data_IF_881021106928
#
_entry.id   IF_881021106928
#
_cell.length_a   1.000
_cell.length_b   1.000
_cell.length_c   1.000
_cell.angle_alpha   90.00
_cell.angle_beta   90.00
_cell.angle_gamma   90.00
#
_symmetry.space_group_name_H-M   'P 1'
#
loop_
_entity.id
_entity.type
_entity.pdbx_description
1 polymer ?
#
# COMPACT_ATOMS: atom_id res chain seq x y z
N UNK A 1 10.75 11.76 32.38
CA UNK A 1 11.20 11.77 31.50
C UNK A 1 9.73 10.75 30.74
N UNK A 2 9.65 11.15 30.03
CA UNK A 2 8.46 10.73 28.84
C UNK A 2 9.67 10.26 27.99
N UNK A 3 9.28 8.45 27.61
CA UNK A 3 9.94 7.82 26.58
C UNK A 3 8.76 7.77 25.04
N UNK A 4 8.48 8.44 24.35
CA UNK A 4 7.74 8.41 23.14
C UNK A 4 8.04 7.16 22.26
N UNK A 5 7.12 5.98 22.61
CA UNK A 5 7.42 5.15 21.95
C UNK A 5 6.81 5.55 20.40
N UNK A 6 7.55 5.28 19.26
CA UNK A 6 7.26 5.63 17.80
C UNK A 6 6.71 4.23 17.49
N UNK A 7 5.04 4.72 17.60
CA UNK A 7 4.45 3.39 16.69
C UNK A 7 4.23 3.10 15.10
N UNK A 8 5.23 2.07 14.86
CA UNK A 8 4.65 2.05 13.46
C UNK A 8 3.38 1.28 12.34
N UNK A 9 2.73 1.90 11.74
CA UNK A 9 1.58 1.81 11.34
C UNK A 9 1.87 2.00 9.51
N UNK A 10 0.59 1.10 9.57
CA UNK A 10 -0.12 1.82 7.96
C UNK A 10 -1.22 1.83 7.67
N UNK A 11 -1.90 3.09 7.11
CA UNK A 11 -3.18 3.64 7.16
C UNK A 11 -3.72 4.22 6.03
N UNK A 12 -4.84 3.25 5.48
CA UNK A 12 -5.26 3.43 4.59
C UNK A 12 -6.45 3.94 4.62
N UNK A 13 -7.48 4.57 3.47
CA UNK A 13 -8.22 6.06 3.92
C UNK A 13 -9.17 5.58 2.43
N UNK A 14 -10.17 5.49 2.48
CA UNK A 14 -11.51 5.92 0.95
C UNK A 14 -11.36 7.49 0.91
N UNK A 15 -10.78 8.26 0.62
CA UNK A 15 -11.26 9.81 0.03
C UNK A 15 -12.74 9.79 -0.61
N UNK A 16 -12.45 9.27 -1.75
CA UNK A 16 -13.98 9.12 -2.54
C UNK A 16 -14.11 7.69 -3.53
N UNK A 17 -14.73 7.21 -3.62
CA UNK A 17 -15.00 6.55 -4.58
C UNK A 17 -16.29 6.97 -6.04
N UNK A 18 -16.32 6.15 -7.30
CA UNK A 18 -16.13 6.66 -8.42
C UNK A 18 -17.08 5.87 -9.09
N UNK A 19 -17.93 6.41 -9.98
CA UNK A 19 -19.05 5.25 -10.46
C UNK A 19 -18.35 3.80 -11.59
N UNK A 20 -17.42 4.96 -12.19
CA UNK A 20 -16.59 3.49 -12.52
C UNK A 20 -15.59 2.92 -12.66
N UNK A 21 -15.73 2.67 -10.95
CA UNK A 21 -14.95 1.78 -10.29
C UNK A 21 -13.58 1.99 -9.93
N UNK A 22 -13.19 3.72 -9.74
CA UNK A 22 -11.89 4.08 -9.30
C UNK A 22 -12.11 4.22 -8.20
N UNK A 23 -11.38 4.04 -6.76
CA UNK A 23 -11.12 4.49 -5.58
C UNK A 23 -10.24 5.39 -5.37
N UNK A 24 -9.97 6.65 -4.55
CA UNK A 24 -8.84 7.27 -3.96
C UNK A 24 -9.11 7.17 -2.99
N UNK A 25 -7.70 6.40 -2.22
CA UNK A 25 -7.03 6.21 -1.20
C UNK A 25 -6.17 7.39 -0.67
N UNK A 26 -6.20 7.38 0.33
CA UNK A 26 -5.13 7.89 1.13
C UNK A 26 -4.23 7.07 1.81
N UNK A 27 -3.14 6.97 1.58
CA UNK A 27 -1.77 5.92 2.23
C UNK A 27 -0.90 7.02 3.58
N UNK A 28 -1.09 6.34 4.60
CA UNK A 28 -0.46 7.05 5.35
C UNK A 28 0.47 6.19 6.17
N UNK A 29 1.98 6.31 6.49
CA UNK A 29 2.52 5.39 7.06
C UNK A 29 3.62 5.93 8.02
N UNK A 30 4.40 4.97 9.05
CA UNK A 30 5.01 5.77 9.90
C UNK A 30 6.41 4.37 10.06
N UNK A 31 7.61 4.46 9.82
CA UNK A 31 8.21 3.20 10.49
C UNK A 31 9.42 3.62 10.57
N UNK A 32 10.04 3.73 11.73
CA UNK A 32 11.01 4.38 12.84
C UNK A 32 11.43 5.42 12.37
N UNK A 33 10.21 6.32 12.34
CA UNK A 33 11.01 8.06 12.57
C UNK A 33 10.75 7.97 11.20
N UNK A 34 11.28 7.62 9.90
CA UNK A 34 9.96 7.90 8.59
C UNK A 34 8.83 7.74 8.56
N UNK A 35 8.15 8.52 7.38
CA UNK A 35 6.62 8.98 7.66
C UNK A 35 6.57 9.33 6.10
N UNK A 36 5.23 9.06 5.91
CA UNK A 36 4.82 9.22 4.30
C UNK A 36 3.30 9.36 3.94
N UNK A 37 2.47 10.37 3.62
CA UNK A 37 1.63 11.05 3.18
C UNK A 37 0.89 11.09 2.07
N UNK A 38 0.23 10.27 0.97
CA UNK A 38 -0.22 11.31 -0.17
C UNK A 38 -1.70 10.45 -0.39
N UNK A 39 -2.65 10.74 -1.43
CA UNK A 39 -3.64 10.14 -1.98
C UNK A 39 -3.61 9.93 -3.56
N UNK A 40 -3.93 9.10 -3.79
CA UNK A 40 -3.91 8.21 -5.31
C UNK A 40 -4.82 7.63 -5.42
N UNK A 41 -5.32 7.46 -7.13
CA UNK A 41 -6.65 6.45 -7.47
C UNK A 41 -5.66 5.28 -7.68
N UNK A 42 -6.78 4.08 -7.62
CA UNK A 42 -6.65 2.49 -8.00
C UNK A 42 -7.79 2.81 -8.67
N UNK A 43 -7.55 1.55 -8.90
CA UNK A 43 -8.61 0.44 -9.71
C UNK A 43 -9.42 -0.91 -8.69
N UNK A 44 -10.57 -0.40 -8.45
CA UNK A 44 -10.87 -1.18 -7.31
C UNK A 44 -11.19 -2.46 -7.54
N UNK A 45 -11.42 -3.17 -8.73
CA UNK A 45 -11.31 -4.40 -8.79
C UNK A 45 -9.76 -4.87 -8.90
N UNK A 46 -8.44 -4.12 -9.52
CA UNK A 46 -7.24 -4.12 -9.48
C UNK A 46 -7.00 -4.72 -7.91
N UNK A 47 -7.28 -3.73 -6.71
CA UNK A 47 -7.45 -3.66 -5.45
C UNK A 47 -7.47 -5.22 -4.71
N UNK A 48 -8.40 -5.64 -5.14
CA UNK A 48 -9.21 -6.68 -4.86
C UNK A 48 -8.40 -7.97 -5.31
N UNK A 49 -8.18 -7.85 -6.54
CA UNK A 49 -7.36 -9.13 -6.99
C UNK A 49 -6.08 -9.18 -6.44
N UNK A 50 -5.87 -8.13 -6.13
CA UNK A 50 -4.14 -8.37 -5.58
C UNK A 50 -4.58 -8.74 -3.90
N UNK A 51 -5.40 -8.34 -3.37
CA UNK A 51 -5.82 -8.67 -2.28
C UNK A 51 -6.13 -9.94 -2.01
N UNK A 52 -6.48 -10.91 -2.96
CA UNK A 52 -6.88 -12.03 -3.08
C UNK A 52 -5.35 -13.09 -3.24
N UNK A 53 -4.11 -12.12 -4.62
CA UNK A 53 -3.00 -12.93 -4.36
C UNK A 53 -2.34 -13.28 -2.91
N UNK A 54 -2.45 -11.94 -2.05
CA UNK A 54 -1.65 -11.57 -0.46
C UNK A 54 -2.11 -13.12 0.08
N UNK A 55 -3.03 -13.70 -0.12
CA UNK A 55 -3.59 -14.27 0.73
C UNK A 55 -2.98 -15.66 0.87
N UNK A 56 -2.35 -16.14 -0.49
CA UNK A 56 -1.32 -16.90 -0.82
C UNK A 56 -0.73 -17.27 0.40
N UNK A 57 -0.39 -18.62 0.68
CA UNK A 57 1.01 -19.02 1.71
C UNK A 57 1.55 -20.21 1.14
N UNK A 58 2.71 -20.29 1.15
CA UNK A 58 3.53 -18.78 0.99
C UNK A 58 3.35 -18.04 -0.46
N UNK A 59 3.71 -16.45 -0.18
CA UNK A 59 3.85 -16.23 -1.26
C UNK A 59 4.25 -16.99 -2.51
N UNK A 60 3.67 -17.16 -3.61
CA UNK A 60 4.07 -18.13 -4.55
C UNK A 60 5.14 -17.74 -5.73
N UNK A 61 5.20 -16.32 -6.02
CA UNK A 61 5.31 -15.48 -6.96
C UNK A 61 6.92 -15.10 -6.71
N UNK A 62 7.90 -15.21 -7.49
CA UNK A 62 9.34 -14.91 -7.03
C UNK A 62 9.00 -12.82 -7.23
N UNK A 63 8.29 -12.62 -7.98
CA UNK A 63 7.94 -11.27 -8.31
C UNK A 63 7.22 -10.54 -6.91
N UNK A 64 7.27 -9.68 -6.73
CA UNK A 64 6.33 -8.40 -5.74
C UNK A 64 5.23 -8.74 -6.09
N UNK A 65 4.00 -8.96 -5.03
CA UNK A 65 2.77 -8.61 -5.54
C UNK A 65 2.81 -6.72 -5.22
N UNK A 66 2.70 -6.14 -6.29
CA UNK A 66 2.66 -4.15 -6.21
C UNK A 66 0.98 -4.17 -6.20
N UNK A 67 0.95 -2.81 -5.49
CA UNK A 67 -0.12 -2.16 -6.00
C UNK A 67 0.25 -0.64 -5.70
N UNK A 68 -0.07 -0.10 -6.67
CA UNK A 68 0.59 1.25 -7.30
C UNK A 68 -0.88 2.43 -7.46
N UNK A 69 -0.50 3.33 -7.37
CA UNK A 69 -1.91 4.09 -7.84
C UNK A 69 -1.20 5.36 -8.18
N UNK A 70 -2.29 6.42 -8.69
CA UNK A 70 -1.44 7.65 -9.08
C UNK A 70 -2.20 8.02 -10.39
N UNK A 71 -1.79 9.04 -11.23
CA UNK A 71 -2.55 9.15 -12.25
C UNK A 71 -2.36 8.31 -13.64
N UNK A 72 -3.52 7.66 -14.17
CA UNK A 72 -3.53 6.78 -15.25
C UNK A 72 -3.50 7.83 -16.90
N UNK A 73 -2.27 7.63 -17.54
CA UNK A 73 -2.01 7.68 -19.00
C UNK A 73 -3.17 7.42 -19.74
N UNK A 74 -3.91 6.56 -19.77
CA UNK A 74 -4.80 6.12 -20.89
C UNK A 74 -6.03 5.21 -19.31
N UNK A 75 -7.24 5.80 -19.71
CA UNK A 75 -7.97 4.51 -18.78
C UNK A 75 -8.46 3.30 -19.81
N UNK A 76 -8.26 3.21 -20.94
CA UNK A 76 -8.06 1.80 -21.51
C UNK A 76 -6.64 1.20 -21.40
N UNK A 77 -5.34 1.36 -20.63
CA UNK A 77 -4.26 0.62 -21.10
C UNK A 77 -3.69 0.52 -19.75
N UNK A 78 -4.59 1.27 -18.70
CA UNK A 78 -4.21 1.04 -16.91
C UNK A 78 -2.33 1.22 -16.94
N UNK A 79 -2.04 1.85 -17.67
CA UNK A 79 -0.39 2.42 -17.42
C UNK A 79 -0.35 3.33 -16.63
N UNK A 80 0.17 3.58 -15.39
CA UNK A 80 0.54 4.61 -14.80
C UNK A 80 1.65 5.66 -15.43
N UNK A 81 0.99 7.11 -15.38
CA UNK A 81 1.93 8.16 -15.99
C UNK A 81 2.43 8.29 -14.83
N UNK A 82 2.33 8.41 -13.84
CA UNK A 82 3.27 9.03 -12.57
C UNK A 82 2.31 8.24 -11.36
N UNK A 83 2.99 7.80 -10.58
CA UNK A 83 2.72 6.89 -9.45
C UNK A 83 2.93 8.04 -8.53
N UNK A 84 1.56 7.70 -6.99
CA UNK A 84 1.96 8.44 -6.29
C UNK A 84 2.01 7.85 -5.11
N UNK A 85 1.56 6.83 -4.79
CA UNK A 85 1.39 5.77 -3.96
C UNK A 85 1.98 3.88 -4.32
N UNK A 86 2.24 3.40 -3.49
CA UNK A 86 2.98 2.12 -3.64
C UNK A 86 3.17 1.00 -2.53
N UNK A 87 2.29 0.10 -2.47
CA UNK A 87 2.56 -1.34 -2.07
C UNK A 87 3.28 -2.79 -2.41
N UNK A 88 4.47 -2.60 -2.33
CA UNK A 88 5.70 -4.12 -2.80
C UNK A 88 5.15 -4.67 -1.87
N UNK A 89 5.00 -5.97 -1.93
CA UNK A 89 5.09 -7.28 -1.21
C UNK A 89 5.74 -8.46 -1.87
N UNK A 90 7.10 -8.57 -0.91
CA UNK A 90 7.99 -9.90 -1.28
C UNK A 90 8.32 -10.75 -0.41
N UNK A 91 8.40 -11.99 -0.71
CA UNK A 91 8.94 -12.79 0.35
C UNK A 91 10.75 -12.30 0.88
N UNK A 92 10.61 -12.30 1.87
CA UNK A 92 12.20 -12.02 2.42
C UNK A 92 13.17 -12.74 2.15
N UNK A 93 13.32 -14.04 2.22
CA UNK A 93 13.76 -15.17 1.81
C UNK A 93 13.17 -15.79 0.33
N UNK A 94 14.10 -16.02 -0.48
CA UNK A 94 13.52 -16.89 -1.98
C UNK A 94 12.79 -18.39 -1.25
N UNK A 95 13.10 -18.57 -0.40
CA UNK A 95 12.90 -20.20 0.20
C UNK A 95 12.26 -20.25 0.77
N UNK A 96 11.21 -19.21 1.19
CA UNK A 96 10.06 -19.54 1.60
C UNK A 96 9.32 -19.01 2.95
N UNK A 97 8.97 -19.65 3.90
CA UNK A 97 8.34 -19.74 5.32
C UNK A 97 8.55 -18.39 6.12
N UNK A 98 9.39 -17.32 5.56
CA UNK A 98 10.19 -16.45 6.57
C UNK A 98 9.00 -14.94 6.39
N UNK A 99 9.74 -14.21 7.15
CA UNK A 99 8.87 -12.90 6.83
C UNK A 99 8.27 -12.29 5.70
N UNK A 100 7.60 -11.66 5.61
CA UNK A 100 7.46 -10.61 4.40
C UNK A 100 7.93 -9.23 3.97
N UNK A 101 8.48 -8.51 3.12
CA UNK A 101 8.49 -7.70 3.47
C UNK A 101 8.04 -6.61 2.29
N UNK A 102 7.35 -5.73 3.25
CA UNK A 102 6.15 -4.42 2.52
C UNK A 102 6.64 -3.31 2.47
N UNK A 103 6.48 -3.02 1.44
CA UNK A 103 7.41 -1.43 1.05
C UNK A 103 6.65 -0.12 0.83
N UNK A 104 6.26 0.47 1.38
CA UNK A 104 5.50 1.48 1.32
C UNK A 104 5.98 2.96 0.50
N UNK A 105 5.71 3.16 -0.35
CA UNK A 105 6.21 4.62 -0.98
C UNK A 105 4.86 5.87 -0.80
N UNK A 106 4.81 6.83 -0.64
CA UNK A 106 3.94 7.98 -0.76
C UNK A 106 4.49 9.10 -1.63
N UNK A 107 3.95 9.81 -2.86
CA UNK A 107 4.25 10.93 -3.18
C UNK A 107 3.38 12.13 -3.82
N UNK A 108 4.15 13.33 -3.68
CA UNK A 108 3.05 14.15 -3.90
C UNK A 108 3.48 14.90 -5.12
N UNK A 109 2.29 14.94 -5.81
CA UNK A 109 2.28 15.30 -7.54
C UNK A 109 2.77 17.28 -7.68
N UNK A 110 3.75 17.25 -8.47
CA UNK A 110 4.12 18.36 -8.85
C UNK A 110 3.07 19.46 -9.31
N UNK A 111 2.40 20.65 -8.97
CA UNK A 111 0.77 21.06 -9.55
C UNK A 111 1.38 21.83 -10.53
N UNK A 112 2.43 21.91 -11.31
CA UNK A 112 2.84 23.11 -11.86
C UNK A 112 3.79 22.55 -13.46
N UNK A 113 4.23 21.44 -12.62
CA UNK A 113 5.32 20.48 -13.96
C UNK A 113 4.48 19.08 -13.71
N UNK A 114 5.64 18.05 -14.56
CA UNK A 114 5.42 16.62 -14.19
C UNK A 114 6.10 16.31 -13.35
N UNK A 115 5.98 15.19 -12.90
CA UNK A 115 6.95 14.67 -11.59
C UNK A 115 6.14 14.74 -10.06
N UNK A 116 7.12 14.17 -9.30
CA UNK A 116 6.75 14.72 -8.05
C UNK A 116 7.77 15.61 -7.11
N UNK A 117 6.71 16.19 -6.29
CA UNK A 117 7.64 17.04 -5.61
C UNK A 117 8.10 16.30 -4.38
N UNK A 118 7.65 15.71 -3.67
CA UNK A 118 8.12 14.35 -2.41
C UNK A 118 7.76 13.25 -3.08
N UNK A 119 8.71 12.92 -2.17
CA UNK A 119 8.63 11.51 -2.18
C UNK A 119 9.21 10.54 -0.83
N UNK A 120 8.61 9.70 -0.37
CA UNK A 120 8.69 9.21 0.99
C UNK A 120 8.51 7.48 0.70
N UNK A 121 9.22 6.49 1.26
CA UNK A 121 9.40 5.28 1.51
C UNK A 121 10.16 4.46 2.52
N UNK A 122 9.45 3.68 3.05
CA UNK A 122 9.76 2.78 3.75
C UNK A 122 9.66 1.37 3.96
N UNK A 123 10.24 0.27 4.57
CA UNK A 123 10.52 -0.93 4.27
C UNK A 123 9.55 -1.28 5.96
N UNK A 124 8.59 -1.87 5.69
CA UNK A 124 8.42 -3.12 7.00
C UNK A 124 8.95 -4.48 6.51
N UNK A 125 9.29 -5.15 7.66
CA UNK A 125 9.02 -6.66 7.85
C UNK A 125 8.01 -6.92 8.51
N UNK A 126 6.93 -8.10 7.87
CA UNK A 126 6.03 -8.04 8.90
C UNK A 126 5.60 -9.85 8.20
N UNK A 127 4.83 -10.34 9.17
CA UNK A 127 4.74 -11.76 9.38
C UNK A 127 3.44 -11.91 8.20
N UNK A 128 3.35 -13.58 8.01
CA UNK A 128 1.74 -13.82 7.34
C UNK A 128 0.32 -13.56 7.91
N UNK A 129 0.21 -12.90 8.97
CA UNK A 129 -0.64 -12.86 9.92
C UNK A 129 -0.87 -11.50 9.39
N UNK A 130 0.14 -10.84 9.71
CA UNK A 130 0.17 -9.18 9.51
C UNK A 130 -0.45 -8.72 8.35
N UNK A 131 0.12 -9.64 7.29
CA UNK A 131 -0.64 -9.66 5.64
C UNK A 131 -1.60 -9.96 5.26
N UNK A 132 -2.08 -10.75 5.85
CA UNK A 132 -3.67 -11.76 6.15
C UNK A 132 -4.23 -10.20 6.74
N UNK A 133 -4.10 -9.33 7.81
CA UNK A 133 -5.17 -8.17 7.84
C UNK A 133 -4.88 -7.24 7.09
N UNK A 134 -3.70 -6.77 6.40
CA UNK A 134 -3.62 -6.23 5.33
C UNK A 134 -4.60 -6.43 3.75
N UNK A 135 -4.47 -7.40 3.77
CA UNK A 135 -5.30 -8.16 2.29
C UNK A 135 -6.61 -7.97 2.50
N UNK A 136 -7.19 -8.40 3.73
CA UNK A 136 -8.62 -8.06 4.09
C UNK A 136 -9.09 -6.87 4.45
N UNK A 137 -8.06 -5.84 5.05
CA UNK A 137 -8.52 -4.15 4.65
C UNK A 137 -8.78 -3.66 3.52
N UNK A 138 -7.17 -4.34 2.42
CA UNK A 138 -7.70 -3.81 1.13
C UNK A 138 -9.02 -3.94 0.04
N UNK A 139 -9.30 -5.69 0.97
CA UNK A 139 -10.32 -6.10 0.39
C UNK A 139 -11.71 -5.36 0.59
N UNK A 140 -11.76 -5.01 1.88
CA UNK A 140 -13.00 -4.47 2.78
C UNK A 140 -12.88 -2.87 2.01
N UNK A 141 -11.77 -1.56 1.77
CA UNK A 141 -11.66 -0.93 1.07
C UNK A 141 -12.60 -0.40 -0.57
N UNK A 142 -11.68 -1.82 -1.04
CA UNK A 142 -12.19 -2.02 -2.26
C UNK A 142 -13.86 -2.37 -2.80
N UNK A 143 -14.24 -3.06 -2.32
CA UNK A 143 -15.99 -3.71 -1.97
C UNK A 143 -16.71 -2.60 -0.98
N UNK A 144 -16.26 -1.41 -0.31
CA UNK A 144 -17.01 -0.67 0.41
C UNK A 144 -17.77 -0.87 1.57
N UNK A 145 -16.49 -1.94 1.92
CA UNK A 145 -17.26 -2.42 3.61
C UNK A 145 -16.80 -1.57 4.29
N UNK A 146 -15.82 -1.02 4.34
CA UNK A 146 -15.11 -0.09 5.47
C UNK A 146 -14.56 0.82 4.44
N UNK A 147 -14.07 2.08 5.33
CA UNK A 147 -13.66 3.23 4.48
C UNK A 147 -12.40 3.66 5.24
N UNK A 148 -11.98 2.85 6.17
CA UNK A 148 -10.16 3.15 6.70
C UNK A 148 -10.30 1.78 7.62
N UNK A 149 -8.61 2.02 7.36
CA UNK A 149 -8.26 0.69 8.06
C UNK A 149 -6.73 1.16 8.57
N UNK A 150 -6.21 0.62 10.09
CA UNK A 150 -5.00 1.27 10.23
C UNK A 150 -4.84 -0.01 10.96
N UNK A 151 -3.49 -0.32 10.58
CA UNK A 151 -2.75 -1.60 10.76
C UNK A 151 -1.21 -1.10 11.77
N UNK A 152 -1.28 -1.45 12.85
CA UNK A 152 0.22 -1.07 13.40
C UNK A 152 1.03 -2.31 13.20
N UNK A 153 2.47 -2.17 12.88
CA UNK A 153 3.07 -3.11 12.49
C UNK A 153 4.50 -3.17 13.11
N UNK A 154 4.66 -4.31 13.31
CA UNK A 154 5.81 -4.44 14.75
C UNK A 154 7.44 -3.99 13.69
N UNK A 155 7.85 -2.95 14.67
CA UNK A 155 9.25 -2.71 13.90
C UNK A 155 10.35 -3.58 14.64
N UNK A 156 10.79 -4.32 13.34
CA UNK A 156 11.83 -5.45 13.58
C UNK A 156 11.39 -6.53 14.55
N UNK A 157 11.06 -7.79 14.40
CA UNK A 157 11.79 -8.47 14.63
C UNK A 157 13.00 -9.12 15.04
#
# INVERSE_FOLDING_TARGET
MSISIMTNFLELSVVRSEAEGSVELEIKFSCDGFSGQSSAYFNAQSLATSAERLREFPLTSNEPVTIEGGFIEDAQSKILREKHASLAFARAHPQGLGPVELRVGAGVPWHHRTGLQHWAEATFVIDYEQLGAIAKAIESLATGKKNAAKIELNAFG
#
